data_IF_672138173287
#
_entry.id   IF_672138173287
#
_cell.length_a   1.000
_cell.length_b   1.000
_cell.length_c   1.000
_cell.angle_alpha   90.00
_cell.angle_beta   90.00
_cell.angle_gamma   90.00
#
_symmetry.space_group_name_H-M   'P 1'
#
loop_
_entity.id
_entity.type
_entity.pdbx_description
1 polymer ?
#
# COMPACT_ATOMS: atom_id res chain seq x y z
N UNK A 1 26.95 28.14 8.95
CA UNK A 1 25.30 28.62 7.26
C UNK A 1 24.84 27.10 7.05
N UNK A 2 24.10 26.84 8.14
CA UNK A 2 23.39 25.17 8.22
C UNK A 2 21.80 25.35 7.39
N UNK A 3 21.99 24.62 6.61
CA UNK A 3 20.87 24.45 5.87
C UNK A 3 19.87 22.90 6.44
N UNK A 4 18.37 23.77 7.41
CA UNK A 4 18.16 22.37 7.97
C UNK A 4 16.96 21.68 6.96
N UNK A 5 16.97 20.63 6.55
CA UNK A 5 16.02 19.97 5.71
C UNK A 5 15.48 18.87 6.48
N UNK A 6 14.37 20.13 6.29
CA UNK A 6 12.94 19.84 7.33
C UNK A 6 11.27 20.32 6.83
N UNK A 7 11.47 20.35 5.61
CA UNK A 7 10.33 20.48 4.84
C UNK A 7 9.74 19.58 3.81
N UNK A 8 9.91 18.40 3.50
CA UNK A 8 9.45 18.37 2.45
C UNK A 8 8.58 16.79 3.30
N UNK A 9 6.93 17.22 3.29
CA UNK A 9 5.95 16.29 3.20
C UNK A 9 5.57 15.76 1.92
N UNK A 10 5.08 14.39 2.75
CA UNK A 10 4.44 13.50 1.43
C UNK A 10 3.62 13.99 1.14
N UNK A 11 3.30 14.63 0.12
CA UNK A 11 2.18 15.05 -1.28
C UNK A 11 2.83 14.97 -2.69
N UNK A 12 3.80 13.41 -3.26
CA UNK A 12 3.58 13.41 -4.26
C UNK A 12 3.22 11.89 -4.45
N UNK A 13 1.96 11.45 -4.90
CA UNK A 13 1.87 10.47 -5.51
C UNK A 13 1.86 10.60 -6.96
N UNK A 14 2.72 9.81 -7.13
CA UNK A 14 3.13 10.00 -8.85
C UNK A 14 1.85 10.12 -9.63
N UNK A 15 2.00 10.87 -11.18
CA UNK A 15 0.69 10.84 -11.78
C UNK A 15 0.61 9.28 -12.07
N UNK A 16 1.59 8.49 -12.85
CA UNK A 16 1.44 7.36 -12.39
C UNK A 16 0.93 6.83 -11.66
N UNK A 17 0.74 6.67 -10.26
CA UNK A 17 -0.51 5.94 -9.42
C UNK A 17 -1.91 6.49 -9.77
N UNK A 18 -2.16 7.49 -10.27
CA UNK A 18 -3.56 8.12 -10.15
C UNK A 18 -4.07 7.24 -11.74
N UNK A 19 -3.03 6.65 -12.59
CA UNK A 19 -3.43 6.49 -14.22
C UNK A 19 -3.59 4.90 -13.62
N UNK A 20 -2.87 4.72 -12.42
CA UNK A 20 -2.64 2.92 -12.54
C UNK A 20 -4.29 3.03 -12.34
N UNK A 21 -4.85 3.60 -11.39
CA UNK A 21 -6.22 3.57 -10.92
C UNK A 21 -7.45 3.64 -11.69
N UNK A 22 -7.03 4.50 -12.78
CA UNK A 22 -7.76 5.00 -14.04
C UNK A 22 -8.06 3.92 -15.10
N UNK A 23 -6.86 3.34 -15.45
CA UNK A 23 -7.00 2.80 -16.62
C UNK A 23 -7.76 1.27 -16.34
N UNK A 24 -7.61 1.04 -14.86
CA UNK A 24 -8.06 -0.07 -14.46
C UNK A 24 -9.52 -0.42 -14.12
N UNK A 25 -10.35 0.86 -14.41
CA UNK A 25 -11.53 1.18 -14.78
C UNK A 25 -13.00 0.17 -13.68
N UNK A 26 -12.28 0.34 -12.30
CA UNK A 26 -13.51 -0.20 -11.59
C UNK A 26 -14.16 0.79 -10.19
N UNK A 27 -13.24 2.06 -10.77
CA UNK A 27 -13.03 3.05 -9.41
C UNK A 27 -12.85 4.40 -10.05
N UNK A 28 -13.74 4.82 -9.70
CA UNK A 28 -13.55 6.82 -9.83
C UNK A 28 -12.93 7.21 -8.58
N UNK A 29 -11.74 7.94 -8.28
CA UNK A 29 -10.95 8.17 -6.82
C UNK A 29 -11.81 9.88 -7.31
N UNK A 30 -12.59 9.85 -5.88
CA UNK A 30 -13.07 11.68 -5.67
C UNK A 30 -11.64 12.28 -4.49
N UNK A 31 -11.82 13.33 -4.74
CA UNK A 31 -10.96 14.01 -4.21
C UNK A 31 -10.58 14.08 -2.59
N UNK A 32 -9.85 14.06 -2.31
CA UNK A 32 -8.89 13.76 -0.76
C UNK A 32 -10.11 14.86 -0.15
N UNK A 33 -10.73 14.58 0.51
CA UNK A 33 -11.85 14.82 1.55
C UNK A 33 -11.03 14.88 2.70
N UNK A 34 -11.24 15.85 3.66
CA UNK A 34 -10.39 16.08 4.62
C UNK A 34 -10.67 15.21 6.29
N UNK A 35 -11.74 14.34 5.56
CA UNK A 35 -12.06 13.41 6.69
C UNK A 35 -13.31 12.63 6.56
N UNK A 36 -13.16 10.69 6.67
CA UNK A 36 -13.88 10.22 6.50
C UNK A 36 -15.03 9.92 7.28
N UNK A 37 -14.30 9.84 8.96
CA UNK A 37 -15.10 10.19 10.21
C UNK A 37 -15.20 11.34 10.25
N UNK A 38 -16.49 11.11 11.17
CA UNK A 38 -17.10 12.75 11.71
C UNK A 38 -17.38 12.82 12.83
N UNK A 39 -16.97 13.18 14.15
CA UNK A 39 -17.48 13.37 15.37
C UNK A 39 -18.50 14.54 15.68
N UNK A 40 -19.99 14.51 15.99
CA UNK A 40 -20.89 15.30 15.75
C UNK A 40 -20.90 15.49 17.07
N UNK A 41 -21.03 16.75 17.81
CA UNK A 41 -21.83 16.94 19.31
C UNK A 41 -23.25 17.94 18.91
N UNK A 42 -24.26 17.39 19.53
CA UNK A 42 -25.34 18.89 19.56
C UNK A 42 -24.78 19.95 20.42
N UNK A 43 -25.40 20.93 19.94
CA UNK A 43 -25.24 21.97 20.89
C UNK A 43 -26.33 22.25 22.01
N UNK A 44 -27.67 21.49 22.08
CA UNK A 44 -28.85 21.92 22.24
C UNK A 44 -29.34 21.28 23.10
N UNK A 45 -29.88 20.42 24.21
CA UNK A 45 -30.25 19.56 24.81
C UNK A 45 -31.61 19.17 24.24
N UNK A 46 -32.73 19.82 23.43
CA UNK A 46 -33.70 19.56 22.78
C UNK A 46 -33.30 20.10 21.37
N UNK A 47 -32.36 19.36 20.72
CA UNK A 47 -32.72 20.33 19.19
C UNK A 47 -33.92 20.04 18.24
N UNK A 48 -33.78 21.10 17.18
CA UNK A 48 -35.43 21.10 16.36
C UNK A 48 -35.58 19.72 16.06
N UNK A 49 -34.49 18.79 15.73
CA UNK A 49 -35.06 17.94 14.65
C UNK A 49 -35.01 16.61 15.63
N UNK A 50 -35.51 16.47 16.75
CA UNK A 50 -35.42 15.64 17.91
C UNK A 50 -36.73 15.87 18.08
N UNK A 51 -37.70 16.76 17.57
CA UNK A 51 -39.09 16.72 17.62
C UNK A 51 -39.73 15.84 16.62
N UNK A 52 -38.96 16.02 15.34
CA UNK A 52 -39.38 15.35 14.29
C UNK A 52 -39.50 13.95 14.11
N UNK A 53 -38.47 13.16 15.11
CA UNK A 53 -38.19 12.39 15.05
C UNK A 53 -39.58 11.26 15.42
N UNK A 54 -40.15 12.14 16.73
CA UNK A 54 -41.37 10.99 17.24
C UNK A 54 -42.30 10.96 16.65
N UNK A 55 -42.67 11.27 14.95
CA UNK A 55 -44.02 11.12 14.52
C UNK A 55 -43.68 10.26 13.43
N UNK A 56 -42.56 9.35 13.10
CA UNK A 56 -42.17 8.61 12.09
C UNK A 56 -42.24 7.14 11.72
N UNK A 57 -44.15 6.63 11.86
CA UNK A 57 -44.50 5.76 11.62
C UNK A 57 -44.45 5.34 10.23
N UNK A 58 -43.96 6.46 9.50
CA UNK A 58 -44.20 5.72 7.59
C UNK A 58 -43.01 6.39 7.05
N UNK A 59 -42.04 6.44 6.74
CA UNK A 59 -41.26 6.43 5.89
C UNK A 59 -41.80 7.03 4.25
N UNK A 60 -42.50 8.83 4.60
CA UNK A 60 -43.05 8.90 2.88
C UNK A 60 -41.42 9.20 2.29
N UNK A 61 -41.21 9.39 1.04
CA UNK A 61 -40.46 9.73 0.09
C UNK A 61 -40.48 11.16 -0.73
N UNK A 62 -40.70 12.06 0.50
CA UNK A 62 -40.58 13.76 0.22
C UNK A 62 -40.32 13.98 1.33
N UNK A 63 -39.16 13.45 2.08
CA UNK A 63 -38.38 14.05 3.11
C UNK A 63 -37.14 15.15 2.45
N UNK A 64 -37.58 16.41 2.57
CA UNK A 64 -35.87 17.75 2.61
C UNK A 64 -34.76 16.91 2.80
N UNK A 65 -33.94 17.29 2.00
CA UNK A 65 -32.17 16.38 2.52
C UNK A 65 -31.82 16.72 3.64
N UNK A 66 -31.74 18.02 4.56
CA UNK A 66 -31.65 18.00 5.80
C UNK A 66 -32.16 17.20 6.66
N UNK A 67 -34.09 16.43 6.60
CA UNK A 67 -35.03 15.49 7.98
C UNK A 67 -34.17 14.42 6.94
N UNK A 68 -33.74 14.05 6.04
CA UNK A 68 -33.05 12.92 5.53
C UNK A 68 -32.07 12.18 6.13
N UNK A 69 -30.47 13.50 5.94
CA UNK A 69 -29.49 13.17 6.86
C UNK A 69 -29.27 13.36 8.06
N UNK A 70 -29.99 14.17 8.74
CA UNK A 70 -30.28 14.41 10.08
C UNK A 70 -30.64 12.41 10.76
N UNK A 71 -32.20 12.31 9.89
CA UNK A 71 -32.24 10.75 10.11
C UNK A 71 -31.53 9.96 10.06
N UNK A 72 -30.71 9.44 9.29
CA UNK A 72 -29.62 8.67 9.31
C UNK A 72 -28.19 8.62 9.55
N UNK A 73 -27.97 10.03 10.19
CA UNK A 73 -26.75 10.15 11.07
C UNK A 73 -26.70 10.01 12.74
N UNK A 74 -28.53 10.21 13.07
CA UNK A 74 -28.54 10.13 14.35
C UNK A 74 -29.61 8.52 14.28
N UNK A 75 -29.88 7.79 13.50
CA UNK A 75 -30.54 6.80 13.64
C UNK A 75 -29.45 5.21 13.14
N UNK A 76 -28.52 5.79 12.12
CA UNK A 76 -28.12 4.53 11.57
C UNK A 76 -26.36 4.35 11.66
N UNK A 77 -26.15 3.74 13.16
CA UNK A 77 -24.67 3.45 13.14
C UNK A 77 -23.91 4.31 13.63
N UNK A 78 -24.26 5.52 14.37
CA UNK A 78 -23.45 6.57 15.41
C UNK A 78 -23.16 5.37 16.26
N UNK A 79 -22.00 5.57 16.72
CA UNK A 79 -21.45 4.80 18.28
C UNK A 79 -21.71 6.10 19.31
N UNK A 80 -22.27 6.29 19.63
CA UNK A 80 -22.21 7.39 21.00
C UNK A 80 -21.74 6.95 22.07
N UNK A 81 -20.41 7.95 21.79
CA UNK A 81 -19.35 8.04 23.29
C UNK A 81 -19.43 9.50 23.42
N UNK A 82 -19.73 8.99 25.00
CA UNK A 82 -19.80 10.47 25.84
C UNK A 82 -20.92 11.59 25.02
N UNK A 83 -21.78 11.27 24.31
CA UNK A 83 -22.71 12.07 23.77
C UNK A 83 -22.18 12.47 22.53
N UNK A 84 -21.65 12.16 21.79
CA UNK A 84 -20.81 12.44 21.16
C UNK A 84 -21.05 11.16 19.72
N UNK A 85 -21.77 11.53 18.83
CA UNK A 85 -22.06 10.57 17.72
C UNK A 85 -21.17 10.39 16.13
N UNK A 86 -20.28 9.44 16.41
CA UNK A 86 -19.38 9.16 15.51
C UNK A 86 -19.78 8.10 14.03
N UNK A 87 -19.27 8.70 13.00
CA UNK A 87 -19.91 8.12 11.81
C UNK A 87 -18.95 7.97 10.60
N UNK A 88 -18.70 7.12 9.62
CA UNK A 88 -18.09 6.91 8.52
C UNK A 88 -19.45 7.76 7.05
N UNK A 89 -18.80 8.85 6.60
CA UNK A 89 -19.64 9.61 5.65
C UNK A 89 -19.79 9.28 4.80
N UNK A 90 -18.82 8.61 3.72
CA UNK A 90 -19.17 7.55 2.27
C UNK A 90 -20.30 6.08 3.16
N UNK A 91 -20.36 5.90 4.47
CA UNK A 91 -21.01 4.45 4.67
C UNK A 91 -22.45 5.19 4.76
N UNK A 92 -22.63 6.45 5.53
CA UNK A 92 -23.93 7.13 5.40
C UNK A 92 -24.54 7.56 4.14
N UNK A 93 -23.72 8.09 3.27
CA UNK A 93 -23.85 8.45 1.99
C UNK A 93 -24.12 7.26 1.01
N UNK A 94 -24.04 6.42 0.70
CA UNK A 94 -23.94 5.03 0.41
C UNK A 94 -25.82 4.52 0.67
N UNK A 95 -25.84 4.52 2.07
CA UNK A 95 -27.12 4.17 3.23
C UNK A 95 -28.21 4.86 2.14
N UNK A 96 -28.07 6.17 2.04
CA UNK A 96 -29.24 7.25 1.90
C UNK A 96 -28.98 6.99 0.32
N UNK A 97 -28.20 6.65 -0.54
CA UNK A 97 -28.20 6.95 -1.72
C UNK A 97 -27.54 8.08 -2.64
N UNK A 98 -26.76 9.43 -1.13
CA UNK A 98 -26.54 10.61 -1.59
C UNK A 98 -24.82 10.98 -2.06
N UNK A 99 -24.62 11.83 -2.55
CA UNK A 99 -22.92 12.02 -2.64
C UNK A 99 -22.46 11.98 -1.26
N UNK A 100 -21.30 11.80 -0.85
CA UNK A 100 -20.19 12.48 0.16
C UNK A 100 -20.15 13.32 0.54
N UNK A 101 -20.26 14.74 -0.39
CA UNK A 101 -20.17 15.87 -0.74
C UNK A 101 -21.64 16.46 -0.21
N UNK A 102 -22.57 15.96 -0.45
CA UNK A 102 -24.05 16.14 -0.24
C UNK A 102 -24.30 16.10 1.50
N UNK A 103 -23.96 14.98 1.85
CA UNK A 103 -23.45 15.23 3.33
C UNK A 103 -22.40 15.93 4.09
N UNK A 104 -21.86 16.22 3.65
CA UNK A 104 -21.05 16.75 4.38
C UNK A 104 -21.30 18.91 4.51
N UNK A 105 -21.80 18.99 2.89
CA UNK A 105 -22.93 20.24 2.67
C UNK A 105 -23.86 20.80 3.85
N UNK A 106 -24.68 19.19 4.37
CA UNK A 106 -25.42 19.18 5.50
C UNK A 106 -24.83 19.48 6.68
N UNK A 107 -23.76 18.51 6.99
CA UNK A 107 -23.16 18.80 7.95
C UNK A 107 -22.46 20.19 8.31
N UNK A 108 -21.89 20.84 7.58
CA UNK A 108 -21.64 22.42 7.19
C UNK A 108 -23.03 23.10 7.69
N UNK A 109 -23.87 23.08 7.08
CA UNK A 109 -25.27 23.98 7.23
C UNK A 109 -25.83 23.57 8.31
N UNK A 110 -25.89 22.65 9.08
CA UNK A 110 -26.25 22.55 10.38
C UNK A 110 -25.13 22.82 11.24
N UNK A 111 -23.81 23.13 10.87
CA UNK A 111 -22.77 24.19 12.15
C UNK A 111 -23.18 25.57 11.96
N UNK A 112 -23.67 25.93 10.70
CA UNK A 112 -24.05 27.35 10.72
C UNK A 112 -25.43 27.83 10.76
N UNK A 113 -26.31 26.38 11.17
CA UNK A 113 -27.41 26.88 11.84
C UNK A 113 -27.04 26.94 13.30
N UNK A 114 -25.26 26.38 14.15
CA UNK A 114 -25.53 26.85 15.23
C UNK A 114 -26.20 25.01 16.25
N UNK A 115 -26.21 24.33 15.36
CA UNK A 115 -27.18 23.07 16.12
C UNK A 115 -26.21 22.28 16.16
N UNK A 116 -24.99 21.80 15.57
CA UNK A 116 -23.45 21.34 16.07
C UNK A 116 -22.54 21.63 15.88
N UNK A 117 -21.31 20.62 16.33
CA UNK A 117 -19.89 20.77 16.07
C UNK A 117 -19.74 19.20 15.72
N UNK A 118 -18.75 19.40 14.92
CA UNK A 118 -18.26 18.73 14.41
C UNK A 118 -16.47 18.42 14.08
N UNK A 119 -15.73 17.51 14.34
CA UNK A 119 -14.41 17.12 13.76
C UNK A 119 -14.35 16.08 13.22
N UNK A 120 -13.57 16.69 12.05
CA UNK A 120 -13.14 15.15 11.38
C UNK A 120 -12.20 13.89 11.56
N UNK A 121 -11.92 13.26 11.46
CA UNK A 121 -10.94 12.11 11.25
C UNK A 121 -11.03 11.55 10.55
N UNK A 122 -9.67 11.09 10.81
CA UNK A 122 -9.17 9.82 9.34
C UNK A 122 -8.98 9.78 8.24
N UNK A 123 -8.12 11.28 7.37
CA UNK A 123 -8.27 11.21 6.18
C UNK A 123 -8.45 10.33 5.65
N UNK A 124 -8.77 10.27 4.42
CA UNK A 124 -8.50 8.84 4.01
C UNK A 124 -9.27 8.81 2.08
N UNK A 125 -8.36 8.14 0.95
CA UNK A 125 -8.95 8.35 -0.34
C UNK A 125 -10.56 7.78 -0.13
N UNK A 126 -11.11 8.33 -0.52
CA UNK A 126 -12.89 8.02 -1.03
C UNK A 126 -12.78 6.96 -2.40
N UNK A 127 -12.87 6.31 -2.83
CA UNK A 127 -13.21 5.72 -4.22
C UNK A 127 -15.19 5.06 -4.22
N UNK A 128 -15.81 5.19 -5.56
CA UNK A 128 -17.01 4.85 -5.80
C UNK A 128 -16.49 3.35 -6.93
N UNK A 129 -17.04 2.54 -6.31
CA UNK A 129 -16.95 1.41 -7.44
C UNK A 129 -17.96 1.48 -8.22
N UNK A 130 -17.57 1.80 -9.47
CA UNK A 130 -18.32 2.03 -10.94
C UNK A 130 -18.71 0.48 -11.22
N UNK A 131 -18.15 -0.31 -11.42
CA UNK A 131 -18.76 -1.61 -11.88
C UNK A 131 -18.27 -3.25 -11.10
N UNK A 132 -19.04 -3.48 -10.55
CA UNK A 132 -18.67 -4.77 -9.22
C UNK A 132 -17.92 -5.80 -10.42
N UNK A 133 -17.01 -6.20 -10.56
CA UNK A 133 -16.18 -7.17 -11.44
C UNK A 133 -16.42 -8.63 -11.28
N UNK A 134 -17.70 -9.20 -11.59
CA UNK A 134 -17.86 -10.85 -11.45
C UNK A 134 -16.99 -11.56 -11.04
N UNK A 135 -15.61 -11.55 -11.30
CA UNK A 135 -14.29 -12.17 -11.07
C UNK A 135 -13.57 -11.65 -10.38
N UNK A 136 -13.20 -11.69 -8.74
CA UNK A 136 -12.50 -10.74 -8.24
C UNK A 136 -11.22 -11.60 -8.67
N UNK A 137 -10.84 -12.96 -8.65
CA UNK A 137 -10.28 -13.55 -8.52
C UNK A 137 -8.96 -12.93 -9.97
N UNK A 138 -9.99 -13.42 -10.72
CA UNK A 138 -9.11 -13.00 -12.46
C UNK A 138 -8.54 -11.82 -12.26
N UNK A 139 -9.20 -10.62 -11.88
CA UNK A 139 -9.17 -9.38 -11.40
C UNK A 139 -7.58 -8.98 -10.80
N UNK A 140 -7.73 -9.89 -9.35
CA UNK A 140 -6.24 -10.05 -8.51
C UNK A 140 -5.27 -10.75 -9.50
N UNK A 141 -5.26 -11.48 -10.26
CA UNK A 141 -4.35 -12.39 -10.72
C UNK A 141 -3.99 -11.35 -12.24
N UNK A 142 -4.92 -10.32 -12.39
CA UNK A 142 -4.01 -9.83 -13.51
C UNK A 142 -3.70 -8.60 -13.11
N UNK A 143 -4.12 -7.73 -11.61
CA UNK A 143 -3.19 -6.85 -11.18
C UNK A 143 -1.82 -7.20 -10.54
N UNK A 144 -1.75 -8.64 -10.38
CA UNK A 144 -0.46 -8.99 -9.60
C UNK A 144 0.58 -8.94 -10.70
N UNK A 145 -0.16 -9.93 -11.82
CA UNK A 145 0.38 -10.05 -13.48
C UNK A 145 1.69 -8.67 -13.87
N UNK A 146 0.73 -7.56 -13.89
CA UNK A 146 0.89 -6.57 -14.30
C UNK A 146 2.32 -5.86 -13.38
N UNK A 147 1.83 -5.35 -11.87
CA UNK A 147 2.58 -5.42 -10.72
C UNK A 147 4.08 -5.99 -11.11
N UNK A 148 3.50 -7.10 -10.80
CA UNK A 148 5.40 -7.92 -11.57
C UNK A 148 6.09 -7.19 -12.63
N UNK A 149 5.15 -6.99 -13.48
CA UNK A 149 6.12 -6.87 -14.85
C UNK A 149 6.86 -5.06 -14.70
N UNK A 150 5.91 -4.31 -14.18
CA UNK A 150 6.48 -2.85 -12.92
C UNK A 150 7.75 -3.33 -12.21
N UNK A 151 7.40 -3.80 -11.53
CA UNK A 151 8.41 -4.56 -10.42
C UNK A 151 9.99 -5.29 -11.42
N UNK A 152 9.83 -5.94 -12.35
CA UNK A 152 10.87 -6.52 -13.00
C UNK A 152 11.45 -5.18 -13.94
N UNK A 153 10.76 -4.19 -14.24
CA UNK A 153 11.16 -3.17 -15.52
C UNK A 153 11.97 -2.19 -14.92
N UNK A 154 11.81 -2.23 -13.08
CA UNK A 154 12.29 -1.45 -12.11
C UNK A 154 13.69 -1.94 -12.25
N UNK A 155 13.55 -3.41 -11.22
CA UNK A 155 14.80 -3.92 -10.99
C UNK A 155 15.66 -4.31 -12.27
N UNK A 156 15.23 -4.57 -13.46
CA UNK A 156 16.02 -3.88 -14.47
C UNK A 156 16.72 -3.08 -14.78
N UNK A 157 16.08 -1.75 -14.50
CA UNK A 157 16.47 -0.41 -15.01
C UNK A 157 17.85 -0.01 -13.78
N UNK A 158 17.88 -0.70 -12.99
CA UNK A 158 18.53 -0.34 -11.38
C UNK A 158 20.02 -1.15 -11.82
N UNK A 159 19.90 -2.46 -12.02
CA UNK A 159 20.77 -3.72 -12.67
C UNK A 159 21.62 -3.33 -13.83
N UNK A 160 20.61 -2.55 -14.88
CA UNK A 160 21.58 -1.83 -16.00
C UNK A 160 22.74 -0.90 -15.57
N UNK A 161 22.03 0.05 -14.61
CA UNK A 161 22.50 1.09 -14.06
C UNK A 161 23.82 1.23 -13.02
N UNK A 162 23.34 -0.15 -12.80
CA UNK A 162 24.52 -0.78 -11.36
C UNK A 162 25.78 -1.60 -12.21
N UNK A 163 25.58 -2.13 -13.27
CA UNK A 163 26.14 -2.70 -14.40
C UNK A 163 27.29 -1.54 -15.10
N UNK A 164 26.56 -0.62 -15.51
CA UNK A 164 27.19 0.33 -15.86
C UNK A 164 28.38 0.65 -15.19
N UNK A 165 28.10 1.61 -13.77
CA UNK A 165 29.15 1.56 -12.63
C UNK A 165 30.01 1.02 -12.73
N UNK A 166 29.33 -0.22 -12.01
CA UNK A 166 30.35 -1.38 -11.96
C UNK A 166 32.05 -1.30 -13.19
N UNK A 167 31.10 -1.63 -14.09
CA UNK A 167 32.61 -1.33 -15.62
C UNK A 167 33.03 -0.12 -15.72
N UNK A 168 32.56 0.81 -15.37
CA UNK A 168 33.44 1.90 -15.10
C UNK A 168 34.56 1.84 -14.18
N UNK A 169 33.88 1.35 -12.75
CA UNK A 169 35.04 1.48 -11.87
C UNK A 169 36.25 0.27 -12.99
N UNK A 170 35.56 -0.58 -13.26
CA UNK A 170 36.60 -1.83 -13.40
C UNK A 170 38.04 -1.40 -14.52
N UNK A 171 37.56 -0.36 -15.41
CA UNK A 171 38.41 0.12 -16.45
C UNK A 171 39.56 1.71 -15.49
N UNK A 172 38.84 1.54 -14.45
CA UNK A 172 39.80 2.74 -13.41
C UNK A 172 41.44 1.60 -13.24
N UNK A 173 41.27 0.37 -12.94
CA UNK A 173 41.97 -0.42 -12.43
C UNK A 173 43.27 -1.04 -13.41
N UNK A 174 43.02 -0.49 -14.62
CA UNK A 174 44.52 -0.46 -15.73
C UNK A 174 45.39 -0.12 -16.23
N UNK A 175 45.14 1.35 -15.96
CA UNK A 175 46.60 2.37 -16.03
C UNK A 175 46.18 4.10 -15.72
N UNK A 176 46.82 4.29 -14.58
CA UNK A 176 46.50 5.60 -13.95
C UNK A 176 46.61 7.15 -14.87
N UNK A 177 47.35 6.80 -16.43
CA UNK A 177 46.70 7.97 -17.06
C UNK A 177 46.29 8.46 -18.25
N UNK A 178 45.36 7.50 -18.13
CA UNK A 178 44.60 7.09 -19.10
C UNK A 178 42.96 6.48 -18.44
N UNK A 179 42.84 6.62 -17.69
CA UNK A 179 41.91 5.93 -16.79
C UNK A 179 40.68 7.01 -17.19
N UNK A 180 40.39 8.31 -16.89
CA UNK A 180 39.36 8.93 -17.10
C UNK A 180 38.77 9.22 -18.09
N UNK A 181 39.22 9.28 -19.39
CA UNK A 181 38.88 9.56 -20.93
C UNK A 181 38.29 8.16 -21.18
N UNK A 182 38.89 6.61 -20.49
CA UNK A 182 38.40 5.56 -20.99
C UNK A 182 36.97 4.64 -20.30
N UNK A 183 37.03 5.60 -18.91
CA UNK A 183 35.87 5.54 -18.20
C UNK A 183 35.11 6.19 -18.57
N UNK A 184 34.62 7.42 -19.31
CA UNK A 184 34.07 8.11 -19.64
C UNK A 184 33.44 7.90 -21.22
N UNK A 185 34.08 7.52 -21.55
CA UNK A 185 33.60 6.47 -23.18
C UNK A 185 33.05 5.23 -22.48
N UNK A 186 33.38 4.21 -21.94
CA UNK A 186 32.57 3.16 -21.46
C UNK A 186 31.46 3.59 -20.74
N UNK A 187 31.24 4.26 -20.27
CA UNK A 187 30.23 4.58 -19.48
C UNK A 187 29.02 5.41 -20.68
N UNK A 188 29.75 6.66 -21.79
CA UNK A 188 29.08 7.03 -22.74
C UNK A 188 28.18 5.59 -23.53
N UNK A 189 29.36 5.14 -24.02
CA UNK A 189 28.76 3.74 -24.57
C UNK A 189 27.58 2.78 -24.36
N UNK A 190 27.67 2.53 -22.54
CA UNK A 190 26.67 2.10 -22.21
C UNK A 190 25.52 3.00 -22.25
N UNK A 191 25.67 4.02 -21.81
CA UNK A 191 24.22 5.16 -21.68
C UNK A 191 23.66 4.95 -23.17
N UNK A 192 24.26 4.87 -24.23
CA UNK A 192 23.83 5.10 -25.71
C UNK A 192 23.20 3.33 -26.27
N UNK A 193 23.87 2.13 -25.55
CA UNK A 193 23.27 1.15 -26.00
C UNK A 193 21.92 1.09 -24.72
N UNK A 194 21.90 1.81 -24.13
CA UNK A 194 20.25 1.46 -23.09
C UNK A 194 19.44 2.64 -23.59
N UNK A 195 20.17 3.76 -24.45
CA UNK A 195 18.19 4.32 -25.07
C UNK A 195 18.25 3.82 -26.36
N UNK A 196 19.43 3.53 -27.11
CA UNK A 196 19.38 2.45 -28.96
C UNK A 196 19.14 1.49 -28.53
N UNK A 197 18.78 0.80 -27.56
CA UNK A 197 18.75 -0.80 -27.44
C UNK A 197 17.19 -1.08 -27.62
N UNK A 198 16.33 -2.03 -27.74
CA UNK A 198 14.88 -2.59 -27.97
C UNK A 198 14.78 -2.93 -26.64
N UNK A 199 15.12 -2.51 -25.57
CA UNK A 199 14.91 -2.94 -24.14
C UNK A 199 15.46 -4.31 -23.66
N UNK A 200 16.04 -5.29 -24.49
CA UNK A 200 16.11 -6.59 -24.39
C UNK A 200 18.03 -6.75 -24.15
N UNK A 201 18.08 -5.90 -23.29
CA UNK A 201 19.56 -6.04 -22.63
C UNK A 201 19.30 -7.14 -21.64
N UNK A 202 20.35 -8.01 -22.25
CA UNK A 202 20.89 -9.15 -21.39
C UNK A 202 21.70 -9.00 -20.38
N UNK A 203 21.10 -7.99 -19.33
CA UNK A 203 22.19 -8.23 -18.02
C UNK A 203 22.02 -9.81 -17.57
N UNK A 204 23.38 -9.87 -17.72
CA UNK A 204 23.30 -11.49 -16.17
C UNK A 204 23.05 -11.61 -15.56
N UNK A 205 21.81 -11.86 -15.13
CA UNK A 205 20.70 -12.34 -13.89
C UNK A 205 22.12 -13.05 -12.88
N UNK A 206 22.08 -11.88 -12.01
CA UNK A 206 23.06 -12.21 -11.31
C UNK A 206 22.67 -13.52 -10.57
N UNK A 207 23.75 -14.61 -10.22
CA UNK A 207 23.73 -15.75 -9.87
C UNK A 207 22.85 -16.72 -9.97
N UNK A 208 21.95 -17.79 -10.35
CA UNK A 208 22.02 -18.61 -10.04
C UNK A 208 22.50 -19.47 -9.19
N UNK A 209 23.46 -18.85 -8.30
CA UNK A 209 24.40 -19.96 -7.68
C UNK A 209 23.54 -20.49 -6.15
N UNK A 210 23.98 -21.72 -5.85
CA UNK A 210 23.40 -22.77 -5.07
C UNK A 210 22.57 -22.06 -3.96
N UNK A 211 20.92 -22.58 -4.92
CA UNK A 211 19.87 -22.88 -3.94
C UNK A 211 20.07 -24.31 -3.36
N UNK A 212 20.87 -25.36 -3.36
CA UNK A 212 21.09 -26.77 -2.53
C UNK A 212 19.76 -27.54 -1.54
N UNK A 213 20.43 -25.59 -0.52
CA UNK A 213 20.37 -25.69 0.45
C UNK A 213 19.21 -24.80 1.18
N UNK A 214 18.76 -23.83 0.26
CA UNK A 214 17.81 -23.09 0.37
C UNK A 214 17.04 -23.24 1.30
N UNK A 215 15.59 -23.77 0.87
CA UNK A 215 14.99 -24.88 1.93
C UNK A 215 15.14 -25.81 2.58
N UNK A 216 15.96 -26.29 3.01
CA UNK A 216 16.34 -26.65 4.08
C UNK A 216 16.68 -25.65 5.06
N UNK A 217 17.62 -24.49 4.80
CA UNK A 217 17.52 -23.61 5.84
C UNK A 217 16.41 -22.58 6.14
N UNK A 218 15.69 -22.35 5.19
CA UNK A 218 14.51 -21.70 5.46
C UNK A 218 13.70 -22.74 6.58
N UNK A 219 13.60 -24.17 6.31
CA UNK A 219 12.94 -25.03 7.47
C UNK A 219 13.55 -24.77 8.64
N UNK A 220 14.75 -24.87 8.56
CA UNK A 220 15.28 -24.74 10.02
C UNK A 220 15.24 -23.71 10.41
N UNK A 221 15.20 -22.28 10.21
CA UNK A 221 15.09 -20.62 10.10
C UNK A 221 13.54 -20.81 10.90
N UNK A 222 12.62 -21.51 10.50
CA UNK A 222 11.05 -21.76 10.82
C UNK A 222 11.15 -22.29 12.02
N UNK A 223 11.67 -23.40 12.30
CA UNK A 223 11.71 -24.48 13.74
C UNK A 223 12.52 -23.82 14.96
N UNK A 224 13.37 -22.94 14.24
CA UNK A 224 13.93 -22.04 15.46
C UNK A 224 12.98 -20.44 15.57
N UNK A 225 12.39 -20.25 15.19
CA UNK A 225 11.67 -19.08 15.25
C UNK A 225 10.35 -19.63 15.36
N UNK A 226 9.51 -20.79 15.63
CA UNK A 226 8.35 -21.13 15.79
C UNK A 226 6.90 -20.36 16.90
N UNK A 227 8.02 -19.80 17.66
CA UNK A 227 6.75 -18.34 18.28
C UNK A 227 6.38 -17.40 17.10
N UNK A 228 7.00 -16.76 16.12
CA UNK A 228 7.02 -15.50 15.26
C UNK A 228 6.15 -15.98 13.76
N UNK A 229 5.50 -15.28 13.79
CA UNK A 229 4.33 -15.61 12.71
C UNK A 229 4.88 -15.10 11.36
N UNK A 230 5.20 -15.87 10.18
CA UNK A 230 6.15 -15.40 9.18
C UNK A 230 5.41 -15.62 7.59
N UNK A 231 5.03 -14.06 6.92
CA UNK A 231 5.21 -14.68 5.44
C UNK A 231 6.36 -14.74 5.12
N UNK A 232 5.90 -15.35 3.47
CA UNK A 232 6.88 -15.59 2.78
C UNK A 232 8.02 -14.48 2.60
N UNK A 233 6.92 -13.32 1.68
CA UNK A 233 8.03 -11.83 1.95
C UNK A 233 8.88 -12.07 2.91
N UNK A 234 8.19 -11.35 4.25
CA UNK A 234 9.13 -11.74 5.41
C UNK A 234 10.41 -12.66 5.50
N UNK A 235 10.35 -13.61 5.24
CA UNK A 235 11.39 -14.37 4.95
C UNK A 235 12.43 -14.30 3.45
N UNK A 236 12.03 -13.98 3.26
CA UNK A 236 12.77 -13.86 1.80
C UNK A 236 13.90 -12.33 2.36
N UNK A 237 12.50 -11.19 2.53
CA UNK A 237 13.59 -10.30 3.49
C UNK A 237 14.66 -10.72 4.15
N UNK A 238 14.50 -11.22 5.38
CA UNK A 238 15.54 -11.71 6.31
C UNK A 238 16.83 -11.98 5.66
N UNK A 239 16.41 -13.95 4.77
CA UNK A 239 17.48 -14.10 3.94
C UNK A 239 17.77 -13.17 2.94
N UNK A 240 17.56 -12.12 2.47
CA UNK A 240 18.26 -11.17 1.62
C UNK A 240 18.88 -9.67 2.74
N UNK A 241 19.11 -9.75 3.98
CA UNK A 241 19.51 -8.99 4.74
C UNK A 241 18.68 -7.73 4.68
N UNK A 242 17.09 -7.82 4.20
CA UNK A 242 16.32 -6.29 4.57
C UNK A 242 15.39 -6.39 5.32
N UNK A 243 15.75 -5.33 6.41
CA UNK A 243 15.01 -4.92 7.45
C UNK A 243 13.37 -4.65 7.04
N UNK A 244 12.26 -4.92 7.58
CA UNK A 244 10.83 -4.75 7.97
C UNK A 244 10.50 -3.89 8.89
N UNK A 245 9.53 -3.22 9.22
CA UNK A 245 8.89 -2.55 10.37
C UNK A 245 8.21 -3.82 11.45
N UNK A 246 7.98 -4.93 10.94
CA UNK A 246 7.52 -6.21 11.92
C UNK A 246 8.88 -7.22 11.96
N UNK A 247 9.90 -6.71 10.94
CA UNK A 247 10.97 -7.60 11.41
C UNK A 247 12.33 -6.74 10.97
N UNK A 248 12.75 -6.21 12.28
CA UNK A 248 13.39 -4.56 12.06
C UNK A 248 14.87 -5.63 12.35
N UNK A 249 15.84 -4.62 11.51
CA UNK A 249 17.24 -4.98 11.40
C UNK A 249 18.00 -4.99 13.06
N UNK A 250 18.14 -3.86 13.90
CA UNK A 250 18.07 -4.12 15.02
C UNK A 250 18.02 -5.75 15.84
N UNK A 251 17.17 -6.87 15.53
CA UNK A 251 16.92 -7.85 16.39
C UNK A 251 16.97 -8.93 15.35
N UNK A 252 16.85 -8.53 14.16
CA UNK A 252 16.72 -10.06 13.12
C UNK A 252 18.19 -9.99 12.15
N UNK A 253 19.03 -9.09 12.08
CA UNK A 253 20.42 -8.91 11.84
C UNK A 253 21.24 -9.60 12.15
N UNK A 254 21.02 -10.31 13.64
CA UNK A 254 22.08 -11.29 14.83
C UNK A 254 21.83 -12.62 14.31
N UNK A 255 21.01 -13.08 13.14
CA UNK A 255 20.49 -14.15 13.13
C UNK A 255 21.27 -14.99 11.46
N UNK A 256 21.91 -16.29 11.89
CA UNK A 256 22.77 -16.26 10.89
C UNK A 256 22.18 -16.67 9.31
N UNK A 257 20.83 -16.95 9.57
CA UNK A 257 19.93 -16.92 8.05
C UNK A 257 20.18 -15.23 7.40
N UNK A 258 20.51 -14.23 8.39
CA UNK A 258 20.38 -13.13 8.05
C UNK A 258 21.29 -12.56 6.63
N UNK A 259 21.00 -12.71 5.53
CA UNK A 259 21.38 -12.03 3.84
C UNK A 259 22.52 -13.07 3.13
N UNK A 260 21.96 -14.17 4.30
CA UNK A 260 22.80 -15.33 3.50
C UNK A 260 22.44 -15.65 2.19
N UNK A 261 21.67 -15.45 1.63
CA UNK A 261 20.84 -15.64 0.21
C UNK A 261 20.96 -14.38 -0.77
N UNK A 262 21.86 -12.90 -0.36
CA UNK A 262 21.74 -11.98 -0.91
C UNK A 262 21.92 -11.88 -2.76
N UNK A 263 22.62 -13.07 -3.24
CA UNK A 263 22.91 -13.24 -4.46
C UNK A 263 21.89 -13.97 -5.10
N UNK A 264 20.86 -14.46 -4.70
CA UNK A 264 19.54 -15.37 -5.07
C UNK A 264 18.21 -14.21 -5.61
N UNK A 265 18.09 -14.48 -6.53
CA UNK A 265 16.67 -14.25 -7.08
C UNK A 265 15.81 -13.92 -5.60
N UNK A 266 15.08 -12.78 -5.49
CA UNK A 266 14.17 -12.14 -4.42
C UNK A 266 12.71 -13.30 -4.63
N UNK A 267 12.52 -13.45 -5.91
CA UNK A 267 11.46 -14.31 -6.04
C UNK A 267 11.76 -15.71 -6.08
N UNK A 268 12.98 -16.47 -6.11
CA UNK A 268 13.07 -17.76 -5.84
C UNK A 268 13.06 -18.07 -4.40
N UNK A 269 13.89 -17.14 -3.47
CA UNK A 269 13.69 -17.43 -1.94
C UNK A 269 11.95 -17.53 -1.62
N UNK A 270 11.33 -16.43 -2.10
CA UNK A 270 10.03 -15.87 -1.98
C UNK A 270 9.10 -17.13 -2.27
N UNK A 271 9.23 -18.15 -3.56
CA UNK A 271 8.56 -19.31 -3.38
C UNK A 271 9.05 -20.14 -2.72
N UNK A 272 10.53 -20.33 -2.71
CA UNK A 272 10.90 -21.54 -1.37
C UNK A 272 10.69 -21.58 -0.44
N UNK A 273 9.83 -20.27 0.48
CA UNK A 273 9.54 -19.89 1.22
C UNK A 273 8.09 -20.14 1.67
N UNK A 274 6.96 -19.94 0.50
CA UNK A 274 5.32 -20.75 0.27
C UNK A 274 5.61 -22.03 0.68
N UNK A 275 6.76 -22.71 -0.08
CA UNK A 275 6.25 -23.93 0.01
C UNK A 275 6.62 -24.78 0.93
N UNK A 276 7.41 -23.72 2.05
CA UNK A 276 7.97 -24.57 3.15
C UNK A 276 6.82 -24.19 4.40
N UNK A 277 6.41 -22.64 4.02
CA UNK A 277 5.52 -22.92 5.09
C UNK A 277 3.58 -23.83 4.62
N UNK A 278 3.62 -23.85 3.87
CA UNK A 278 2.58 -24.68 3.51
C UNK A 278 2.71 -25.96 4.20
N UNK A 279 4.20 -26.72 3.79
CA UNK A 279 3.91 -27.49 4.62
C UNK A 279 4.75 -27.78 6.00
N UNK A 280 4.51 -26.54 6.56
CA UNK A 280 4.35 -26.75 7.95
C UNK A 280 3.05 -26.58 8.39
N UNK A 281 2.24 -26.33 8.04
CA UNK A 281 1.14 -25.62 8.17
C UNK A 281 0.32 -27.40 8.09
N UNK A 282 0.33 -28.05 7.22
CA UNK A 282 -0.26 -29.46 6.70
C UNK A 282 0.74 -30.41 8.17
N UNK A 283 1.54 -30.67 8.48
CA UNK A 283 2.21 -30.77 9.74
C UNK A 283 1.62 -30.71 10.89
N UNK A 284 1.52 -29.60 11.10
CA UNK A 284 0.94 -28.96 12.51
C UNK A 284 -0.93 -29.34 12.59
N UNK A 285 -1.34 -29.20 11.43
CA UNK A 285 -2.24 -29.85 11.05
C UNK A 285 -2.36 -31.89 11.79
N UNK A 286 -1.67 -32.63 10.94
CA UNK A 286 -1.33 -33.73 10.92
C UNK A 286 -0.89 -33.99 12.44
N UNK A 287 -0.24 -33.31 13.04
CA UNK A 287 -0.45 -33.79 14.56
C UNK A 287 -1.04 -33.32 15.57
N UNK A 288 -2.07 -32.66 15.12
CA UNK A 288 -3.44 -31.85 16.44
C UNK A 288 -4.51 -32.82 16.39
N UNK A 289 -4.55 -34.19 15.00
CA UNK A 289 -5.38 -34.77 15.03
C UNK A 289 -5.04 -36.74 15.57
#
# INVERSE_FOLDING_TARGET
>A
MSLNFSSFGPVLLNLSTILILNTILIVRQHQVEPGLVVVVKALTPTPRWRQSSNNLGTISLSLSVDVAVVLVVFKMRSHVKQGLHVFDIPAVASSIGFATTDVLAEIQTLKMKGEVTYEMKDPAFCYTILEVPREICSLSSHLTKWLAEIETCKVRKLDIMSSAAVAAINVSNTSELSAGAKQTQSLQSRILNYFNGDGNCDTPSKTTQNCSFLRADIKVFLQSNRQAKFTPRAIARIMHGVGSPAFPNSIWSKTHFWGRYMSVDFSVIMEAAQTELLNCVDRNAALAA
#
